data_IF_996342500558
#
_entry.id   IF_996342500558
#
_cell.length_a   1.000
_cell.length_b   1.000
_cell.length_c   1.000
_cell.angle_alpha   90.00
_cell.angle_beta   90.00
_cell.angle_gamma   90.00
#
_symmetry.space_group_name_H-M   'P 1'
#
loop_
_entity.id
_entity.type
_entity.pdbx_description
1 polymer ?
#
# COMPACT_ATOMS: atom_id res chain seq x y z
N UNK A 1 -63.73 39.67 16.79
CA UNK A 1 -62.36 40.19 15.83
C UNK A 1 -60.70 39.22 15.89
N UNK A 2 -60.91 38.61 16.97
CA UNK A 2 -58.85 38.32 17.51
C UNK A 2 -58.62 37.40 16.66
N UNK A 3 -59.36 36.58 16.05
CA UNK A 3 -59.57 35.42 14.97
C UNK A 3 -59.46 35.73 13.76
N UNK A 4 -59.20 36.81 12.95
CA UNK A 4 -59.12 36.32 11.52
C UNK A 4 -57.54 37.19 11.79
N UNK A 5 -57.05 38.51 12.44
CA UNK A 5 -56.14 38.71 12.54
C UNK A 5 -54.84 37.65 12.72
N UNK A 6 -55.03 36.73 13.41
CA UNK A 6 -54.06 35.50 13.90
C UNK A 6 -54.20 34.88 12.54
N UNK A 7 -54.99 34.55 11.48
CA UNK A 7 -55.02 33.79 10.67
C UNK A 7 -54.43 34.65 9.25
N UNK A 8 -54.66 35.67 8.94
CA UNK A 8 -54.23 36.79 8.31
C UNK A 8 -52.14 36.93 8.27
N UNK A 9 -51.69 36.82 9.81
CA UNK A 9 -50.47 36.98 10.24
C UNK A 9 -50.06 35.44 9.43
N UNK A 10 -50.64 34.67 10.11
CA UNK A 10 -50.19 32.77 9.34
C UNK A 10 -49.99 33.22 8.21
N UNK A 11 -51.26 33.76 6.98
CA UNK A 11 -51.22 33.76 5.74
C UNK A 11 -49.90 34.44 5.05
N UNK A 12 -49.87 35.62 5.74
CA UNK A 12 -47.97 36.57 5.20
C UNK A 12 -47.30 35.96 5.59
N UNK A 13 -46.93 35.47 6.37
CA UNK A 13 -45.73 34.57 6.72
C UNK A 13 -45.63 33.42 6.10
N UNK A 14 -46.70 32.63 5.41
CA UNK A 14 -46.42 31.41 4.67
C UNK A 14 -46.52 31.95 3.20
N UNK A 15 -46.84 33.37 2.69
CA UNK A 15 -46.51 33.85 1.58
C UNK A 15 -44.86 34.44 1.28
N UNK A 16 -44.80 34.80 2.63
CA UNK A 16 -43.23 35.13 2.79
C UNK A 16 -42.51 34.06 2.43
N UNK A 17 -42.62 32.93 2.91
CA UNK A 17 -42.16 31.69 2.98
C UNK A 17 -41.86 30.71 2.13
N UNK A 18 -43.47 31.12 1.05
CA UNK A 18 -43.31 30.44 -0.53
C UNK A 18 -42.64 31.66 -1.29
N UNK A 19 -42.29 32.97 -0.99
CA UNK A 19 -41.69 34.03 -2.04
C UNK A 19 -40.55 33.90 -1.76
N UNK A 20 -39.71 33.47 -0.77
CA UNK A 20 -38.28 33.10 0.04
C UNK A 20 -37.94 31.85 -1.00
N UNK A 21 -38.63 30.68 -1.38
CA UNK A 21 -38.53 29.54 -1.80
C UNK A 21 -38.81 29.21 -3.73
N UNK A 22 -39.34 31.23 -3.95
CA UNK A 22 -39.51 31.51 -5.43
C UNK A 22 -37.86 32.01 -6.06
N UNK A 23 -36.95 32.14 -4.92
CA UNK A 23 -35.88 33.00 -5.99
C UNK A 23 -34.75 31.70 -5.71
N UNK A 24 -34.76 30.73 -6.69
CA UNK A 24 -33.27 29.75 -6.65
C UNK A 24 -33.16 29.44 -8.50
N UNK A 25 -33.28 29.98 -9.13
CA UNK A 25 -32.90 29.96 -10.33
C UNK A 25 -31.66 31.03 -11.24
N UNK A 26 -31.99 32.30 -10.53
CA UNK A 26 -30.91 33.19 -11.01
C UNK A 26 -29.58 33.00 -10.40
N UNK A 27 -28.85 32.63 -8.94
CA UNK A 27 -28.24 32.52 -8.21
C UNK A 27 -26.88 31.59 -8.71
N UNK A 28 -27.48 30.35 -9.41
CA UNK A 28 -27.11 29.27 -9.97
C UNK A 28 -26.24 29.79 -11.51
N UNK A 29 -26.85 30.35 -12.07
CA UNK A 29 -26.30 31.03 -13.49
C UNK A 29 -25.48 32.04 -13.12
N UNK A 30 -25.27 32.53 -12.01
CA UNK A 30 -24.31 33.51 -11.82
C UNK A 30 -23.68 33.17 -11.58
N UNK A 31 -23.21 32.10 -10.43
CA UNK A 31 -22.36 31.20 -10.07
C UNK A 31 -21.07 30.48 -10.85
N UNK A 32 -21.75 29.86 -11.92
CA UNK A 32 -21.19 28.94 -13.54
C UNK A 32 -20.61 30.44 -13.95
N UNK A 33 -20.79 31.37 -14.12
CA UNK A 33 -20.32 32.21 -15.04
C UNK A 33 -19.19 33.06 -14.24
N UNK A 34 -19.11 33.36 -13.13
CA UNK A 34 -17.92 33.27 -11.69
C UNK A 34 -17.13 31.98 -12.29
N UNK A 35 -17.39 31.13 -11.88
CA UNK A 35 -16.80 29.65 -11.87
C UNK A 35 -15.55 29.76 -13.35
N UNK A 36 -16.22 29.60 -14.51
CA UNK A 36 -15.64 29.95 -15.36
C UNK A 36 -14.58 30.78 -15.56
N UNK A 37 -14.78 31.99 -15.20
CA UNK A 37 -14.52 33.34 -15.24
C UNK A 37 -12.99 33.66 -14.65
N UNK A 38 -13.29 33.03 -13.21
CA UNK A 38 -12.15 33.04 -12.60
C UNK A 38 -11.38 31.59 -12.89
N UNK A 39 -11.41 30.64 -13.01
CA UNK A 39 -10.74 29.05 -13.47
C UNK A 39 -9.97 30.26 -14.77
N UNK A 40 -10.93 30.42 -15.92
CA UNK A 40 -10.05 31.21 -16.85
C UNK A 40 -8.77 32.12 -16.31
N UNK A 41 -8.46 32.88 -15.23
CA UNK A 41 -7.80 33.58 -14.76
C UNK A 41 -6.42 33.39 -13.96
N UNK A 42 -6.77 31.95 -13.28
CA UNK A 42 -5.90 30.93 -12.47
C UNK A 42 -5.35 29.80 -13.17
N UNK A 43 -5.90 29.57 -14.37
CA UNK A 43 -4.92 28.83 -15.26
C UNK A 43 -4.02 29.22 -16.41
N UNK A 44 -3.10 28.60 -16.34
CA UNK A 44 -2.17 28.94 -17.23
C UNK A 44 -2.18 28.33 -18.76
N UNK A 45 -2.64 29.55 -19.41
CA UNK A 45 -3.00 29.15 -20.97
C UNK A 45 -2.08 29.56 -21.74
N UNK A 46 -0.56 29.43 -22.13
CA UNK A 46 0.06 29.51 -23.23
C UNK A 46 -0.28 29.25 -24.47
N UNK A 47 -1.02 28.81 -25.24
CA UNK A 47 -1.56 28.40 -26.06
C UNK A 47 -2.89 28.73 -26.71
N UNK A 48 -3.42 30.00 -26.07
CA UNK A 48 -4.83 30.37 -25.92
C UNK A 48 -5.74 29.78 -26.44
N UNK A 49 -5.82 28.22 -25.57
CA UNK A 49 -7.06 27.26 -25.60
C UNK A 49 -8.17 27.46 -25.57
N UNK A 50 -7.95 28.60 -24.35
CA UNK A 50 -9.46 28.62 -23.51
C UNK A 50 -9.59 30.50 -24.61
N UNK A 51 -9.32 30.88 -25.35
CA UNK A 51 -9.99 32.33 -26.43
C UNK A 51 -11.04 32.29 -26.52
N UNK A 52 -11.95 31.50 -26.70
CA UNK A 52 -13.20 31.39 -26.75
C UNK A 52 -14.28 31.16 -26.00
N UNK A 53 -13.39 31.29 -24.34
CA UNK A 53 -14.28 31.94 -23.42
C UNK A 53 -14.42 33.22 -23.40
N UNK A 54 -15.37 34.28 -23.72
CA UNK A 54 -15.56 35.54 -23.87
C UNK A 54 -17.07 35.75 -23.03
N UNK A 55 -16.71 36.60 -21.95
CA UNK A 55 -18.25 36.63 -20.77
C UNK A 55 -18.86 37.83 -21.33
N UNK A 56 -18.06 38.55 -22.29
CA UNK A 56 -18.99 39.92 -22.89
C UNK A 56 -20.53 39.63 -23.41
N UNK A 57 -20.69 38.64 -23.85
CA UNK A 57 -21.95 37.97 -23.89
C UNK A 57 -22.92 37.31 -23.16
N UNK A 58 -23.82 38.21 -21.90
CA UNK A 58 -24.82 37.45 -20.97
C UNK A 58 -26.00 36.84 -21.34
N UNK A 59 -25.82 36.49 -22.89
CA UNK A 59 -26.96 35.43 -23.16
C UNK A 59 -26.80 34.53 -22.62
N UNK A 60 -28.59 33.78 -22.37
CA UNK A 60 -28.82 32.61 -21.74
C UNK A 60 -28.04 31.39 -22.59
N UNK A 61 -27.60 30.51 -22.41
CA UNK A 61 -26.41 29.78 -22.96
C UNK A 61 -25.36 29.99 -24.14
N UNK A 62 -25.08 30.70 -23.84
CA UNK A 62 -23.71 31.28 -24.04
C UNK A 62 -22.24 30.80 -23.76
N UNK A 63 -22.51 30.28 -22.59
CA UNK A 63 -21.70 29.28 -21.62
C UNK A 63 -21.28 27.97 -22.06
N UNK A 64 -22.26 27.33 -22.57
CA UNK A 64 -22.46 26.04 -23.25
C UNK A 64 -21.75 25.92 -24.85
N UNK A 65 -21.74 27.40 -25.08
CA UNK A 65 -20.73 27.53 -26.23
C UNK A 65 -18.91 27.60 -25.90
N UNK A 66 -18.78 27.45 -24.79
CA UNK A 66 -17.69 27.55 -24.50
C UNK A 66 -16.33 26.39 -24.96
N UNK A 67 -15.63 26.25 -25.50
CA UNK A 67 -14.34 24.80 -25.57
C UNK A 67 -14.46 24.59 -24.50
N UNK A 68 -15.03 22.81 -24.79
CA UNK A 68 -14.75 21.86 -23.47
C UNK A 68 -15.96 21.92 -22.10
N UNK A 69 -17.04 22.84 -22.50
CA UNK A 69 -17.91 23.04 -21.65
C UNK A 69 -18.95 22.86 -22.13
N UNK A 70 -20.02 21.67 -21.21
CA UNK A 70 -20.93 21.16 -20.89
C UNK A 70 -21.85 21.45 -20.38
N UNK A 71 -22.98 22.27 -20.77
CA UNK A 71 -24.65 22.45 -19.85
C UNK A 71 -25.86 21.13 -20.01
N UNK A 72 -26.61 21.77 -18.45
CA UNK A 72 -27.67 20.76 -18.63
C UNK A 72 -28.76 21.02 -20.03
N UNK A 73 -28.55 22.22 -20.35
CA UNK A 73 -29.59 22.69 -21.14
C UNK A 73 -29.02 23.51 -22.12
N UNK A 74 -29.40 24.24 -23.88
CA UNK A 74 -29.18 25.61 -23.84
C UNK A 74 -29.91 26.58 -23.41
N UNK A 75 -30.71 26.65 -22.78
CA UNK A 75 -31.79 27.09 -21.69
C UNK A 75 -31.50 27.74 -20.64
N UNK A 76 -30.04 26.96 -20.51
CA UNK A 76 -29.58 27.58 -18.90
C UNK A 76 -27.86 27.51 -18.78
N UNK A 77 -27.15 28.48 -17.73
CA UNK A 77 -26.00 28.89 -17.50
C UNK A 77 -25.30 27.05 -16.93
N UNK A 78 -26.43 26.56 -16.87
CA UNK A 78 -25.79 25.59 -15.52
C UNK A 78 -25.08 24.57 -16.09
N UNK A 79 -23.48 24.31 -16.00
CA UNK A 79 -22.16 23.38 -16.21
C UNK A 79 -22.37 22.59 -15.66
N UNK A 80 -22.06 21.05 -16.08
CA UNK A 80 -22.00 20.38 -15.69
C UNK A 80 -20.74 19.34 -15.88
N UNK A 81 -20.47 19.45 -17.43
CA UNK A 81 -18.97 18.77 -17.80
C UNK A 81 -18.04 19.96 -17.84
N UNK A 82 -17.00 19.42 -17.14
CA UNK A 82 -15.90 20.59 -18.02
C UNK A 82 -14.79 19.46 -19.00
N UNK A 83 -14.54 19.68 -19.89
CA UNK A 83 -13.54 18.46 -20.25
C UNK A 83 -12.36 19.20 -21.55
N UNK A 84 -11.35 19.69 -20.78
CA UNK A 84 -10.32 19.95 -20.88
C UNK A 84 -9.09 19.37 -21.43
N UNK A 85 -9.13 18.29 -21.93
CA UNK A 85 -8.27 17.33 -22.21
C UNK A 85 -7.55 17.81 -23.12
N UNK A 86 -6.17 17.32 -23.10
CA UNK A 86 -5.00 17.26 -24.37
C UNK A 86 -4.99 19.06 -24.91
N UNK A 87 -5.23 20.13 -24.05
CA UNK A 87 -4.87 21.68 -23.58
C UNK A 87 -3.88 22.89 -23.55
N UNK A 88 -2.58 21.67 -22.86
CA UNK A 88 -1.60 22.37 -22.87
C UNK A 88 -1.69 23.14 -21.80
N UNK A 89 -2.69 22.97 -21.07
CA UNK A 89 -3.11 24.15 -19.84
C UNK A 89 -1.91 23.78 -18.40
N UNK A 90 -1.61 24.49 -17.61
CA UNK A 90 -0.65 24.29 -16.57
C UNK A 90 -1.10 25.17 -15.12
N UNK A 91 -0.56 24.85 -13.88
CA UNK A 91 -0.66 25.60 -13.10
C UNK A 91 -1.43 24.66 -12.09
N UNK A 92 -2.25 24.90 -11.33
CA UNK A 92 -3.05 24.19 -9.92
C UNK A 92 -4.27 23.90 -10.49
N UNK A 93 -4.76 23.15 -9.39
CA UNK A 93 -6.18 23.10 -9.98
C UNK A 93 -6.61 24.29 -9.21
N UNK A 94 -7.94 25.48 -9.88
CA UNK A 94 -8.44 25.94 -9.40
C UNK A 94 -9.41 26.32 -8.44
N UNK A 95 -9.17 27.09 -7.46
CA UNK A 95 -10.06 26.85 -6.16
C UNK A 95 -11.75 27.85 -6.72
N UNK A 96 -11.57 28.16 -8.18
CA UNK A 96 -12.86 28.96 -8.70
C UNK A 96 -13.57 27.57 -8.77
N UNK A 97 -13.28 26.75 -8.95
CA UNK A 97 -14.09 25.50 -8.91
C UNK A 97 -15.09 25.34 -7.97
N UNK A 98 -15.06 25.91 -6.82
CA UNK A 98 -15.88 25.80 -5.97
C UNK A 98 -17.09 26.49 -6.22
N UNK A 99 -17.27 27.53 -7.02
CA UNK A 99 -18.88 28.23 -7.96
C UNK A 99 -19.44 27.07 -8.71
N UNK A 100 -18.65 26.20 -9.21
CA UNK A 100 -19.17 25.07 -10.45
C UNK A 100 -20.24 24.41 -9.52
N UNK A 101 -20.80 24.33 -8.55
CA UNK A 101 -21.76 23.20 -7.62
C UNK A 101 -22.57 22.13 -8.70
N UNK A 102 -22.79 22.25 -9.72
CA UNK A 102 -23.35 21.84 -10.31
C UNK A 102 -22.59 20.79 -11.30
N UNK A 103 -21.12 20.57 -11.54
CA UNK A 103 -20.70 19.84 -11.75
C UNK A 103 -20.37 18.43 -11.78
N UNK A 104 -20.18 17.34 -12.49
CA UNK A 104 -20.63 15.87 -12.56
C UNK A 104 -19.43 15.73 -13.64
N UNK A 105 -19.12 16.34 -14.20
CA UNK A 105 -17.60 15.60 -14.76
C UNK A 105 -16.64 16.46 -15.12
N UNK A 106 -15.18 16.66 -14.60
CA UNK A 106 -13.90 17.46 -14.59
C UNK A 106 -13.31 16.50 -15.23
N UNK A 107 -12.68 16.75 -17.12
CA UNK A 107 -11.91 15.93 -17.53
C UNK A 107 -10.69 17.29 -17.41
N UNK A 108 -9.26 17.29 -16.84
CA UNK A 108 -8.21 17.81 -17.00
C UNK A 108 -7.22 17.04 -17.86
N UNK A 109 -7.15 15.78 -18.03
CA UNK A 109 -6.08 14.70 -18.25
C UNK A 109 -5.62 15.23 -19.41
N UNK A 110 -4.12 15.31 -19.73
CA UNK A 110 -3.08 15.21 -20.60
C UNK A 110 -2.57 16.52 -20.74
N UNK A 111 -2.74 17.53 -19.30
CA UNK A 111 -2.14 18.69 -19.02
C UNK A 111 -0.96 18.94 -18.37
N UNK A 112 -0.39 19.58 -18.14
CA UNK A 112 0.64 20.61 -17.59
C UNK A 112 0.29 20.79 -15.88
N UNK A 113 -0.68 20.36 -15.80
CA UNK A 113 -0.87 20.73 -14.32
C UNK A 113 0.01 20.17 -13.21
N UNK A 114 0.18 20.69 -12.15
CA UNK A 114 1.02 20.40 -11.19
C UNK A 114 0.53 20.88 -9.41
N UNK A 115 1.47 20.38 -8.54
CA UNK A 115 1.02 20.54 -6.87
C UNK A 115 0.30 19.57 -6.47
N UNK A 116 -0.45 19.75 -5.62
CA UNK A 116 -1.45 18.78 -4.78
C UNK A 116 -2.71 18.88 -5.26
N UNK A 117 -3.49 17.26 -5.52
CA UNK A 117 -4.79 17.48 -5.60
C UNK A 117 -5.41 18.29 -4.63
N UNK A 118 -6.81 19.20 -4.21
CA UNK A 118 -7.46 19.89 -3.38
C UNK A 118 -7.98 18.82 -2.81
N UNK A 119 -7.33 18.74 -1.34
CA UNK A 119 -8.60 18.02 -0.52
C UNK A 119 -10.41 18.23 -0.53
N UNK A 120 -10.29 19.56 -0.71
CA UNK A 120 -11.46 20.24 -0.46
C UNK A 120 -12.48 20.15 -1.88
N UNK A 121 -11.61 19.32 -3.07
CA UNK A 121 -12.78 19.14 -4.11
C UNK A 121 -13.67 18.49 -4.26
N UNK A 122 -13.78 17.33 -3.48
CA UNK A 122 -15.43 16.76 -3.11
C UNK A 122 -16.55 18.14 -2.17
N UNK A 123 -15.83 19.17 -1.48
CA UNK A 123 -16.45 20.02 -1.08
C UNK A 123 -16.81 20.80 -1.91
N UNK A 124 -16.37 21.24 -2.88
CA UNK A 124 -16.38 21.96 -3.88
C UNK A 124 -17.22 21.55 -5.15
N UNK A 125 -17.38 19.84 -5.26
CA UNK A 125 -17.87 19.38 -6.40
C UNK A 125 -18.62 18.10 -5.63
N UNK A 126 -19.83 18.38 -4.82
CA UNK A 126 -20.64 17.66 -4.18
C UNK A 126 -21.01 16.47 -5.40
N UNK A 127 -21.55 16.84 -6.49
CA UNK A 127 -22.50 15.80 -7.27
C UNK A 127 -21.55 15.23 -8.10
N UNK A 128 -20.11 15.28 -8.23
CA UNK A 128 -19.04 14.86 -9.12
C UNK A 128 -19.59 13.44 -9.17
N UNK A 129 -19.49 12.90 -10.31
CA UNK A 129 -19.69 11.75 -11.22
C UNK A 129 -17.92 10.97 -11.77
N UNK A 130 -17.39 11.89 -12.56
CA UNK A 130 -16.25 11.18 -13.31
C UNK A 130 -15.64 12.69 -12.98
N UNK A 131 -13.88 11.82 -12.64
CA UNK A 131 -12.44 12.69 -12.41
C UNK A 131 -11.59 12.00 -12.53
N UNK A 132 -10.98 12.90 -13.88
CA UNK A 132 -10.09 12.96 -14.68
C UNK A 132 -8.62 13.63 -15.00
N UNK A 133 -8.04 13.12 -13.91
CA UNK A 133 -6.35 14.41 -13.67
C UNK A 133 -5.20 13.41 -14.61
N UNK A 134 -5.60 12.32 -15.30
CA UNK A 134 -4.66 11.76 -15.56
C UNK A 134 -3.29 12.81 -16.76
N UNK A 135 -2.23 11.68 -16.72
CA UNK A 135 -0.88 12.53 -17.70
C UNK A 135 -1.29 13.61 -17.08
N UNK A 136 -0.53 14.31 -15.84
CA UNK A 136 -0.30 15.42 -15.73
C UNK A 136 0.70 15.40 -14.83
N UNK A 137 1.03 16.14 -14.01
CA UNK A 137 2.34 16.63 -12.81
C UNK A 137 1.82 16.85 -11.60
N UNK A 138 0.60 16.45 -11.02
CA UNK A 138 0.40 16.36 -9.95
C UNK A 138 1.53 15.00 -9.48
N UNK A 139 1.69 16.13 -7.60
CA UNK A 139 2.24 15.05 -6.32
C UNK A 139 1.63 15.24 -5.09
N UNK A 140 2.46 14.69 -3.89
CA UNK A 140 1.60 14.35 -3.06
C UNK A 140 1.03 13.33 -2.99
N UNK A 141 0.03 13.59 -1.72
CA UNK A 141 -0.89 12.57 -1.21
C UNK A 141 -2.54 12.23 -2.19
N UNK A 142 -2.57 10.97 -2.23
CA UNK A 142 -4.06 11.12 -2.88
C UNK A 142 -5.06 11.37 -1.34
N UNK A 143 -5.77 12.84 -1.90
CA UNK A 143 -6.38 12.68 -0.39
C UNK A 143 -7.48 11.99 0.13
N UNK A 144 -7.49 11.61 1.13
CA UNK A 144 -8.59 10.96 1.70
C UNK A 144 -9.96 11.46 1.74
N UNK A 145 -9.95 12.74 1.52
CA UNK A 145 -11.38 13.56 1.37
C UNK A 145 -11.73 12.92 0.04
N UNK A 146 -10.90 12.43 -0.59
CA UNK A 146 -12.06 12.21 -2.06
C UNK A 146 -12.82 11.18 -1.93
N UNK A 147 -13.31 10.21 -0.83
CA UNK A 147 -13.74 9.50 -0.70
C UNK A 147 -15.35 10.32 -0.20
N UNK A 148 -15.61 11.43 0.29
CA UNK A 148 -16.71 12.12 0.20
C UNK A 148 -17.42 12.27 -1.24
N UNK A 149 -16.65 12.58 -2.34
CA UNK A 149 -17.07 12.29 -3.14
C UNK A 149 -18.32 11.05 -3.50
N UNK A 150 -19.19 10.72 -2.77
CA UNK A 150 -20.47 9.60 -2.87
C UNK A 150 -21.15 9.44 -4.10
N UNK A 151 -21.22 10.14 -5.21
CA UNK A 151 -21.36 9.93 -6.53
C UNK A 151 -20.48 9.28 -7.78
N UNK A 152 -19.30 9.66 -7.13
CA UNK A 152 -18.11 8.99 -8.07
C UNK A 152 -17.69 7.69 -8.62
N UNK A 153 -18.52 7.52 -10.08
CA UNK A 153 -18.40 6.10 -10.72
C UNK A 153 -16.73 6.33 -11.17
N UNK A 154 -16.38 7.01 -11.75
CA UNK A 154 -14.76 7.44 -12.10
C UNK A 154 -13.75 7.77 -11.89
N UNK A 155 -12.75 7.38 -11.30
CA UNK A 155 -11.86 8.50 -10.79
C UNK A 155 -10.25 8.05 -11.49
N UNK A 156 -9.64 8.58 -12.59
CA UNK A 156 -8.74 8.33 -13.30
C UNK A 156 -7.36 9.37 -12.91
N UNK A 157 -6.46 9.32 -12.15
CA UNK A 157 -4.96 9.45 -11.76
C UNK A 157 -3.86 9.05 -12.16
N UNK A 158 -3.99 8.23 -13.30
CA UNK A 158 -2.72 7.55 -13.85
C UNK A 158 -1.75 8.41 -14.36
N UNK A 159 -0.57 8.35 -14.26
CA UNK A 159 0.34 8.90 -15.34
C UNK A 159 0.69 10.35 -14.66
N UNK A 160 0.93 10.01 -13.17
CA UNK A 160 1.10 11.36 -12.31
C UNK A 160 2.44 11.17 -11.30
N UNK A 161 2.44 12.15 -10.54
CA UNK A 161 4.08 11.75 -9.42
C UNK A 161 2.97 11.63 -8.24
N UNK A 162 2.16 11.28 -7.97
CA UNK A 162 1.57 11.06 -6.96
C UNK A 162 2.22 10.02 -5.95
N UNK A 163 1.95 10.19 -4.52
CA UNK A 163 3.30 9.40 -3.71
C UNK A 163 2.34 8.71 -1.97
N UNK A 164 3.11 8.24 -1.10
CA UNK A 164 2.07 7.36 -0.28
C UNK A 164 1.27 6.41 -0.66
N UNK A 165 0.36 5.95 0.84
CA UNK A 165 -0.63 5.02 0.43
C UNK A 165 -1.90 5.34 -0.76
N UNK A 166 -2.75 4.15 -1.04
CA UNK A 166 -3.98 4.78 -1.53
C UNK A 166 -5.06 4.69 0.04
N UNK A 167 -6.19 5.90 0.06
CA UNK A 167 -6.89 5.92 1.13
C UNK A 167 -7.66 4.80 1.09
N UNK A 168 -8.11 4.54 2.54
CA UNK A 168 -9.08 3.26 2.48
C UNK A 168 -10.04 3.74 1.83
N UNK A 169 -10.50 5.42 2.31
CA UNK A 169 -11.76 6.01 2.09
C UNK A 169 -12.43 5.87 0.89
N UNK A 170 -11.36 5.39 -0.09
CA UNK A 170 -11.77 5.31 -1.89
C UNK A 170 -12.63 3.93 -1.43
N UNK A 171 -12.21 3.28 -1.05
CA UNK A 171 -12.62 1.72 -0.90
C UNK A 171 -14.51 2.02 -0.41
N UNK A 172 -14.82 2.97 0.56
CA UNK A 172 -16.40 3.49 0.63
C UNK A 172 -16.84 4.00 -0.50
N UNK A 173 -16.53 4.69 -2.01
CA UNK A 173 -17.05 4.84 -2.68
C UNK A 173 -18.06 3.80 -3.12
N UNK A 174 -19.24 3.61 -2.99
CA UNK A 174 -20.00 2.22 -3.46
C UNK A 174 -20.75 2.29 -5.01
N UNK A 175 -20.41 3.69 -5.53
CA UNK A 175 -20.52 4.21 -6.76
C UNK A 175 -19.27 3.28 -8.11
N UNK A 176 -18.42 3.86 -7.19
CA UNK A 176 -17.38 3.55 -8.11
C UNK A 176 -16.89 2.55 -8.66
N UNK A 177 -16.78 2.50 -10.18
CA UNK A 177 -16.87 1.39 -11.10
C UNK A 177 -15.26 1.34 -11.72
N UNK A 178 -14.63 2.72 -11.75
CA UNK A 178 -13.52 2.75 -12.78
C UNK A 178 -12.20 3.20 -11.55
N UNK A 179 -11.35 2.81 -11.06
CA UNK A 179 -10.35 3.63 -10.45
C UNK A 179 -8.92 3.06 -11.20
N UNK A 180 -7.81 4.43 -11.52
CA UNK A 180 -6.69 4.14 -11.96
C UNK A 180 -5.53 5.00 -11.61
N UNK A 181 -4.82 4.35 -11.03
CA UNK A 181 -3.40 5.51 -10.46
C UNK A 181 -2.45 4.72 -11.12
N UNK A 182 -2.55 4.05 -12.15
CA UNK A 182 -0.88 3.60 -12.93
C UNK A 182 -0.10 4.45 -12.75
N UNK A 183 1.23 4.14 -13.34
CA UNK A 183 2.28 5.01 -13.15
C UNK A 183 2.33 6.08 -12.52
N UNK A 184 2.42 5.72 -11.19
CA UNK A 184 2.75 6.93 -10.35
C UNK A 184 3.56 6.88 -8.96
N UNK A 185 3.98 6.93 -7.78
CA UNK A 185 4.95 6.56 -7.21
C UNK A 185 4.35 6.51 -5.73
N UNK A 186 3.59 5.54 -6.06
CA UNK A 186 2.01 4.63 -4.88
C UNK A 186 3.11 3.93 -4.11
N UNK A 187 2.82 3.63 -2.86
CA UNK A 187 3.49 2.41 -1.82
C UNK A 187 2.39 1.94 -1.65
N UNK A 188 2.74 0.54 -0.56
CA UNK A 188 1.58 0.13 0.29
C UNK A 188 0.99 -0.74 -0.41
N UNK A 189 -0.29 -0.96 0.58
CA UNK A 189 -1.44 -2.32 -0.03
C UNK A 189 -2.39 -1.71 -0.51
N UNK A 190 -2.57 -2.18 -1.65
CA UNK A 190 -3.92 -1.82 -2.37
C UNK A 190 -5.18 -2.03 -1.61
N UNK A 191 -6.11 -1.09 -0.90
CA UNK A 191 -7.69 -1.61 0.01
C UNK A 191 -8.70 -2.20 -0.99
N UNK A 192 -9.15 -2.65 0.13
CA UNK A 192 -10.46 -3.66 -0.33
C UNK A 192 -11.38 -3.11 -1.23
N UNK A 193 -11.27 -3.15 -2.44
CA UNK A 193 -12.23 -2.24 -3.35
C UNK A 193 -13.27 -3.31 -3.92
N UNK A 194 -14.32 -2.78 -3.83
CA UNK A 194 -15.59 -3.74 -4.21
C UNK A 194 -16.21 -3.67 -5.47
N UNK A 195 -15.39 -3.20 -6.57
CA UNK A 195 -15.98 -3.08 -7.88
C UNK A 195 -14.52 -3.96 -9.01
N UNK A 196 -15.02 -4.47 -9.96
CA UNK A 196 -13.88 -4.82 -10.85
C UNK A 196 -12.72 -4.22 -10.99
N UNK A 197 -11.11 -4.40 -10.58
CA UNK A 197 -9.80 -4.37 -10.85
C UNK A 197 -9.41 -4.70 -12.12
N UNK A 198 -9.26 -4.02 -12.64
CA UNK A 198 -7.99 -3.78 -13.98
C UNK A 198 -6.18 -3.72 -13.36
N UNK A 199 -5.65 -5.32 -13.66
CA UNK A 199 -4.26 -4.94 -13.24
C UNK A 199 -3.74 -3.54 -14.19
N UNK A 200 -4.37 -3.71 -14.98
CA UNK A 200 -3.10 -2.23 -15.53
C UNK A 200 -3.49 -0.95 -15.10
N UNK A 201 -4.88 -1.01 -14.06
CA UNK A 201 -4.90 0.64 -13.35
C UNK A 201 -4.03 0.69 -12.10
N UNK A 202 -3.54 -0.11 -12.01
CA UNK A 202 -2.45 -0.05 -10.61
C UNK A 202 -1.11 -0.19 -11.09
N UNK A 203 -0.79 -0.49 -12.13
CA UNK A 203 0.45 -1.26 -12.75
C UNK A 203 1.73 -0.08 -12.74
N UNK A 204 2.63 0.05 -13.00
CA UNK A 204 3.87 1.25 -12.90
C UNK A 204 4.36 1.68 -11.43
N UNK A 205 3.50 1.47 -10.33
CA UNK A 205 3.62 1.92 -9.26
C UNK A 205 4.81 0.94 -8.37
N UNK A 206 6.27 0.92 -8.08
CA UNK A 206 7.02 0.57 -7.73
C UNK A 206 6.84 -0.68 -6.08
N UNK A 207 6.57 0.23 -5.26
CA UNK A 207 6.17 -0.24 -3.74
C UNK A 207 4.65 -0.42 -3.31
N UNK A 208 3.63 -0.54 -4.32
CA UNK A 208 2.19 -0.84 -4.30
C UNK A 208 2.07 -2.19 -4.62
N UNK A 209 1.53 -3.15 -3.80
CA UNK A 209 1.13 -4.05 -4.12
C UNK A 209 -0.09 -4.44 -3.56
N UNK A 210 -0.82 -5.62 -3.64
CA UNK A 210 -2.40 -5.92 -3.26
C UNK A 210 -2.93 -6.79 -4.59
N UNK A 211 -4.11 -6.87 -4.20
CA UNK A 211 -5.03 -7.38 -5.86
C UNK A 211 -5.39 -6.15 -6.12
N UNK A 212 -5.09 -6.16 -8.04
CA UNK A 212 -5.07 -6.96 -8.61
C UNK A 212 -3.28 -7.23 -8.75
N UNK A 213 -2.47 -6.33 -8.20
CA UNK A 213 -1.19 -6.53 -8.82
C UNK A 213 -0.48 -7.80 -8.34
N UNK A 214 -0.43 -8.31 -7.10
CA UNK A 214 -0.35 -9.60 -6.20
C UNK A 214 -0.12 -9.43 -4.66
N UNK A 215 0.48 -10.73 -4.37
CA UNK A 215 0.61 -10.57 -2.68
C UNK A 215 1.85 -9.57 -2.38
N UNK A 216 1.68 -8.78 -0.97
CA UNK A 216 2.24 -7.81 -0.32
C UNK A 216 2.62 -8.74 0.48
N UNK A 217 4.41 -8.35 0.49
CA UNK A 217 5.28 -8.90 1.88
C UNK A 217 6.00 -10.18 1.23
N UNK A 218 6.23 -10.03 0.18
CA UNK A 218 7.78 -10.83 -0.26
C UNK A 218 8.87 -10.57 0.10
N UNK A 219 9.73 -10.98 1.05
CA UNK A 219 11.17 -10.88 0.85
C UNK A 219 11.76 -11.39 -0.55
N UNK A 220 12.28 -10.60 -1.12
CA UNK A 220 12.11 -11.64 -2.48
C UNK A 220 13.63 -12.52 -1.99
N UNK A 221 13.24 -14.19 -2.47
CA UNK A 221 14.08 -14.79 -2.40
C UNK A 221 15.26 -14.74 -2.39
N UNK A 222 16.24 -13.28 -3.05
CA UNK A 222 17.51 -13.34 -3.35
C UNK A 222 17.67 -12.44 -1.62
N UNK A 223 17.30 -11.64 -1.22
CA UNK A 223 17.25 -11.22 -0.26
C UNK A 223 17.04 -11.79 1.21
N UNK A 224 16.25 -12.74 1.38
CA UNK A 224 16.47 -13.30 2.39
C UNK A 224 17.79 -14.58 2.49
N UNK A 225 17.98 -14.92 1.09
CA UNK A 225 18.87 -15.87 0.96
C UNK A 225 20.54 -14.79 1.45
N UNK A 226 20.57 -13.58 1.21
CA UNK A 226 21.43 -12.91 1.37
C UNK A 226 21.61 -12.57 2.91
N UNK A 227 20.39 -12.53 3.65
CA UNK A 227 20.76 -12.11 5.30
C UNK A 227 20.85 -13.75 5.52
N UNK A 228 20.29 -14.95 5.34
CA UNK A 228 20.34 -15.85 5.89
C UNK A 228 22.34 -16.50 5.32
N UNK A 229 22.46 -15.93 4.73
CA UNK A 229 23.91 -15.98 4.31
C UNK A 229 24.87 -15.27 5.12
N UNK A 230 24.74 -14.24 5.50
CA UNK A 230 25.47 -12.96 6.59
C UNK A 230 24.84 -13.52 7.95
N UNK A 231 23.85 -14.14 8.36
CA UNK A 231 23.91 -14.93 9.78
C UNK A 231 25.18 -16.01 9.69
N UNK A 232 24.64 -16.97 8.23
CA UNK A 232 25.48 -18.17 8.61
C UNK A 232 27.31 -18.05 8.88
N UNK A 233 27.49 -17.13 7.92
CA UNK A 233 29.18 -16.54 7.94
C UNK A 233 29.71 -16.17 9.20
N UNK A 234 28.76 -15.10 9.72
CA UNK A 234 29.20 -14.25 11.02
C UNK A 234 28.98 -15.85 12.26
N UNK A 235 28.20 -16.53 12.15
CA UNK A 235 28.21 -17.34 13.23
C UNK A 235 29.83 -18.43 12.97
N UNK A 236 29.84 -18.83 12.12
CA UNK A 236 30.74 -19.98 11.80
C UNK A 236 32.34 -18.95 11.91
N UNK A 237 32.47 -17.48 11.57
CA UNK A 237 33.84 -17.06 11.87
C UNK A 237 33.36 -16.49 13.35
N UNK A 238 32.72 -16.52 14.06
CA UNK A 238 32.40 -16.41 15.72
C UNK A 238 33.19 -17.63 16.07
N UNK A 239 32.80 -18.68 15.62
CA UNK A 239 33.80 -20.05 16.46
C UNK A 239 34.72 -20.31 15.97
N UNK A 240 35.34 -19.95 14.99
CA UNK A 240 36.18 -19.59 14.14
C UNK A 240 37.54 -19.15 15.08
N UNK A 241 37.38 -17.75 15.61
CA UNK A 241 37.68 -17.06 16.49
C UNK A 241 37.72 -17.46 17.88
N UNK A 242 36.62 -17.77 18.50
CA UNK A 242 36.63 -18.46 19.66
C UNK A 242 37.31 -19.86 20.04
N UNK A 243 37.29 -20.66 18.89
CA UNK A 243 38.38 -21.88 18.77
C UNK A 243 39.70 -21.29 18.57
N UNK A 244 40.16 -20.34 18.01
CA UNK A 244 41.33 -20.12 17.78
C UNK A 244 42.07 -19.41 19.02
N UNK A 245 41.37 -18.50 19.80
CA UNK A 245 41.65 -18.12 21.30
C UNK A 245 41.88 -19.07 22.45
N UNK A 246 40.46 -20.26 22.27
CA UNK A 246 40.85 -21.31 23.35
C UNK A 246 42.19 -22.34 22.86
N UNK A 247 42.65 -22.49 21.87
CA UNK A 247 43.47 -22.62 20.97
C UNK A 247 45.07 -22.55 21.40
N UNK A 248 45.07 -21.33 21.32
CA UNK A 248 46.25 -20.12 21.63
C UNK A 248 45.92 -20.40 23.29
N UNK A 249 45.31 -19.92 24.32
CA UNK A 249 45.05 -20.13 25.66
C UNK A 249 46.22 -22.10 25.91
N UNK A 250 45.48 -23.04 25.79
CA UNK A 250 45.40 -24.19 25.85
C UNK A 250 47.25 -24.52 25.54
N UNK A 251 47.55 -23.90 24.36
CA UNK A 251 49.43 -24.08 23.96
C UNK A 251 50.11 -23.30 24.46
N UNK A 252 49.69 -21.96 25.37
CA UNK A 252 50.30 -21.51 26.41
C UNK A 252 50.42 -21.95 27.47
N UNK A 253 49.34 -22.86 28.03
CA UNK A 253 49.74 -23.51 29.57
C UNK A 253 50.31 -24.77 29.71
N UNK A 254 50.04 -25.55 28.26
CA UNK A 254 51.33 -26.60 27.95
C UNK A 254 53.08 -26.11 27.78
N UNK A 255 53.12 -24.75 27.54
CA UNK A 255 54.63 -24.16 27.47
C UNK A 255 54.76 -24.28 29.33
N UNK A 256 53.87 -23.86 30.25
CA UNK A 256 54.03 -23.48 31.72
C UNK A 256 54.40 -24.71 32.40
N UNK A 257 53.64 -26.14 31.92
CA UNK A 257 54.13 -27.42 32.25
C UNK A 257 55.45 -28.10 32.05
N UNK A 258 56.30 -27.23 31.41
CA UNK A 258 57.58 -27.45 30.36
C UNK A 258 58.49 -27.15 31.09
N UNK A 259 58.38 -26.54 32.71
CA UNK A 259 59.50 -25.80 33.60
C UNK A 259 59.95 -26.31 35.13
N UNK A 260 58.84 -28.17 35.25
CA UNK A 260 59.52 -28.70 36.57
C UNK A 260 59.23 -30.06 36.06
N UNK A 261 60.59 -30.70 36.17
CA UNK A 261 60.54 -32.34 35.75
C UNK A 261 59.88 -32.91 36.64
N UNK A 262 58.59 -34.27 36.72
CA UNK A 262 58.58 -35.54 37.20
C UNK A 262 57.83 -36.14 36.12
N UNK A 263 58.26 -37.42 35.88
CA UNK A 263 57.78 -38.48 35.60
C UNK A 263 56.73 -39.19 36.08
N UNK A 264 55.38 -39.10 35.70
CA UNK A 264 54.06 -40.22 35.65
C UNK A 264 52.96 -40.18 35.43
N UNK A 265 52.87 -41.14 34.43
CA UNK A 265 51.94 -42.26 34.08
C UNK A 265 50.43 -40.98 33.07
N UNK A 266 50.89 -41.10 31.66
CA UNK A 266 50.14 -40.29 30.68
C UNK A 266 48.91 -41.11 29.70
N UNK A 267 47.86 -41.49 30.87
CA UNK A 267 46.48 -42.58 30.99
C UNK A 267 45.24 -41.79 30.62
N UNK A 268 45.00 -41.12 31.55
CA UNK A 268 43.88 -40.35 31.97
C UNK A 268 43.69 -38.77 31.17
N UNK A 269 44.59 -37.88 30.63
CA UNK A 269 44.42 -36.81 29.98
C UNK A 269 43.72 -37.35 28.56
N UNK A 270 44.85 -38.25 27.63
CA UNK A 270 44.40 -38.75 26.38
C UNK A 270 42.45 -38.97 26.45
N UNK A 271 41.86 -39.93 28.04
CA UNK A 271 40.63 -39.97 27.44
C UNK A 271 40.06 -38.87 27.44
N UNK A 272 40.25 -37.78 28.70
CA UNK A 272 39.54 -36.73 28.57
C UNK A 272 39.23 -35.54 27.19
N UNK A 273 40.47 -35.90 26.46
CA UNK A 273 40.54 -34.87 25.45
C UNK A 273 39.75 -35.44 24.16
N UNK A 274 39.29 -37.30 23.95
CA UNK A 274 39.02 -37.73 23.04
C UNK A 274 37.58 -37.40 23.28
N UNK A 275 36.88 -37.88 24.76
CA UNK A 275 35.98 -37.14 25.41
C UNK A 275 35.20 -36.21 25.15
N UNK A 276 35.59 -34.88 25.10
CA UNK A 276 35.74 -33.70 25.07
C UNK A 276 35.51 -33.66 23.18
N UNK A 277 36.10 -33.93 22.45
CA UNK A 277 36.52 -33.88 20.94
C UNK A 277 35.17 -35.08 20.36
N UNK A 278 34.95 -36.04 20.90
CA UNK A 278 33.49 -36.72 20.61
C UNK A 278 32.47 -35.62 21.27
N UNK A 279 31.99 -35.21 22.26
CA UNK A 279 30.87 -34.42 22.42
C UNK A 279 30.77 -33.08 21.46
N UNK A 280 31.79 -32.36 21.11
CA UNK A 280 31.78 -31.24 20.29
C UNK A 280 31.71 -31.57 18.53
N UNK A 281 32.09 -32.89 18.25
CA UNK A 281 31.93 -33.53 16.99
C UNK A 281 30.00 -33.90 17.09
N UNK A 282 29.72 -34.57 18.00
CA UNK A 282 28.54 -34.79 17.89
C UNK A 282 27.47 -34.02 18.18
N UNK A 283 27.41 -32.55 18.68
CA UNK A 283 27.23 -31.55 18.72
C UNK A 283 26.77 -30.39 17.47
N UNK A 284 27.92 -30.46 16.40
CA UNK A 284 27.94 -30.01 15.39
C UNK A 284 27.78 -31.06 14.31
N UNK A 285 27.72 -32.22 14.50
CA UNK A 285 26.70 -33.08 13.66
C UNK A 285 25.07 -32.51 13.49
N UNK A 286 24.82 -32.87 14.72
CA UNK A 286 23.47 -32.52 15.09
C UNK A 286 23.14 -31.24 14.70
N UNK A 287 23.66 -29.89 14.71
CA UNK A 287 23.21 -28.63 14.60
C UNK A 287 23.44 -28.77 12.18
N UNK A 288 23.79 -29.54 11.93
CA UNK A 288 24.37 -29.47 10.44
C UNK A 288 22.85 -30.66 10.10
N UNK A 289 22.61 -31.79 10.86
CA UNK A 289 21.86 -31.93 10.36
C UNK A 289 19.97 -31.37 10.62
N UNK A 290 19.97 -30.54 11.80
CA UNK A 290 19.30 -29.47 11.82
C UNK A 290 18.97 -28.19 10.76
N UNK A 291 20.44 -27.71 10.61
CA UNK A 291 19.93 -26.62 9.38
C UNK A 291 19.74 -27.77 7.61
N UNK A 292 19.94 -28.80 7.69
CA UNK A 292 19.65 -29.93 6.57
C UNK A 292 18.33 -29.78 6.70
N UNK A 293 17.49 -30.40 7.64
CA UNK A 293 16.02 -30.51 7.90
C UNK A 293 15.43 -29.06 7.46
N UNK A 294 16.20 -27.96 8.74
CA UNK A 294 15.16 -26.57 8.10
C UNK A 294 15.04 -26.41 6.19
N UNK A 295 16.47 -26.19 5.65
CA UNK A 295 16.45 -26.51 4.06
C UNK A 295 15.10 -26.96 3.55
N UNK A 296 15.04 -28.02 4.03
CA UNK A 296 14.24 -29.47 3.48
C UNK A 296 12.95 -28.98 3.60
N UNK A 297 12.41 -28.12 4.19
CA UNK A 297 10.59 -28.04 4.29
C UNK A 297 10.00 -28.67 5.62
N UNK A 298 10.16 -29.84 5.30
CA UNK A 298 9.26 -30.57 6.59
C UNK A 298 9.98 -31.07 8.22
N UNK A 299 9.24 -30.28 8.67
CA UNK A 299 8.82 -30.75 9.99
C UNK A 299 8.04 -29.69 11.07
N UNK A 300 7.26 -30.23 11.45
CA UNK A 300 6.17 -29.58 12.64
C UNK A 300 7.14 -29.59 14.04
N UNK A 301 7.18 -28.35 14.66
CA UNK A 301 8.09 -28.17 16.26
C UNK A 301 7.73 -28.87 16.82
N UNK A 302 6.49 -30.07 16.96
CA UNK A 302 6.20 -30.92 18.08
C UNK A 302 7.08 -32.20 18.40
N UNK A 303 7.91 -32.66 17.13
CA UNK A 303 8.75 -33.68 17.73
C UNK A 303 9.98 -33.12 18.59
N UNK A 304 10.87 -32.23 18.05
CA UNK A 304 11.54 -31.71 18.99
C UNK A 304 11.64 -31.88 20.33
N UNK A 305 11.12 -31.54 20.62
CA UNK A 305 10.11 -31.63 22.57
C UNK A 305 10.51 -32.94 23.26
N UNK A 306 9.85 -33.92 22.00
CA UNK A 306 10.15 -36.01 22.70
C UNK A 306 11.72 -35.80 22.21
N UNK A 307 12.36 -35.47 21.82
CA UNK A 307 13.47 -36.09 21.40
C UNK A 307 14.75 -35.14 22.49
N UNK A 308 14.25 -34.15 22.97
CA UNK A 308 14.85 -33.51 23.92
C UNK A 308 14.38 -33.43 25.29
N UNK A 309 13.13 -34.12 25.43
CA UNK A 309 12.65 -34.75 26.84
C UNK A 309 13.30 -36.39 27.25
N UNK A 310 13.47 -36.82 26.29
CA UNK A 310 14.31 -38.36 26.31
C UNK A 310 15.52 -37.75 26.49
N UNK A 311 16.81 -37.29 25.90
CA UNK A 311 18.20 -37.11 26.44
C UNK A 311 18.00 -36.03 27.70
N UNK A 312 17.56 -36.00 28.47
CA UNK A 312 17.45 -35.63 29.60
C UNK A 312 17.39 -36.47 31.04
N UNK A 313 17.16 -37.83 30.67
CA UNK A 313 16.79 -39.13 31.53
C UNK A 313 18.19 -39.95 31.21
N UNK A 314 18.99 -39.20 30.79
CA UNK A 314 20.10 -40.37 30.22
C UNK A 314 21.24 -40.13 31.27
N UNK A 315 21.56 -39.54 32.29
CA UNK A 315 22.72 -39.48 33.40
C UNK A 315 22.37 -40.09 33.96
N UNK A 316 22.09 -41.24 34.03
CA UNK A 316 22.25 -42.32 35.06
C UNK A 316 22.29 -43.91 34.97
N UNK A 317 23.28 -44.35 34.95
CA UNK A 317 23.32 -45.63 34.53
C UNK A 317 23.84 -46.20 32.95
N UNK A 318 24.89 -46.74 32.94
CA UNK A 318 25.30 -47.69 31.67
C UNK A 318 24.02 -48.75 30.93
N UNK A 319 23.96 -48.35 29.75
CA UNK A 319 24.04 -49.62 29.06
C UNK A 319 24.05 -50.00 27.75
N UNK A 320 25.41 -50.52 27.12
CA UNK A 320 25.64 -50.90 26.13
C UNK A 320 24.99 -52.07 25.44
N UNK A 321 23.95 -52.26 24.32
CA UNK A 321 23.02 -53.08 23.65
C UNK A 321 21.37 -52.86 23.90
N UNK A 322 21.09 -52.31 22.65
CA UNK A 322 19.69 -52.68 22.36
C UNK A 322 18.93 -51.86 21.86
N UNK A 323 19.72 -52.25 19.95
CA UNK A 323 18.59 -51.68 18.97
C UNK A 323 19.19 -52.13 17.56
N UNK A 324 19.55 -52.84 17.48
CA UNK A 324 19.89 -53.61 16.25
C UNK A 324 18.60 -54.43 15.89
N UNK A 325 17.47 -54.86 16.55
CA UNK A 325 16.67 -55.85 16.28
C UNK A 325 15.40 -54.65 16.43
N UNK A 326 14.58 -53.84 15.13
CA UNK A 326 13.29 -53.70 14.89
C UNK A 326 13.29 -52.93 13.88
N UNK A 327 14.23 -53.50 12.70
CA UNK A 327 14.27 -52.88 11.41
C UNK A 327 14.55 -53.69 10.33
N UNK A 328 13.56 -54.97 10.42
CA UNK A 328 14.02 -55.79 9.51
C UNK A 328 12.14 -56.50 8.81
N UNK A 329 11.73 -55.46 9.55
CA UNK A 329 9.99 -55.76 9.03
C UNK A 329 9.12 -54.52 8.61
N UNK A 330 9.60 -53.81 7.50
CA UNK A 330 8.55 -53.43 6.87
C UNK A 330 8.88 -52.86 5.83
N UNK A 331 9.44 -54.29 4.87
CA UNK A 331 9.14 -53.85 3.17
C UNK A 331 9.27 -55.47 2.92
N UNK A 332 8.02 -55.64 1.68
CA UNK A 332 7.49 -57.02 1.25
C UNK A 332 6.90 -57.42 2.40
N UNK A 333 5.74 -58.39 2.19
CA UNK A 333 4.86 -58.51 1.15
C UNK A 333 3.16 -58.53 0.75
N UNK A 334 3.20 -58.24 -0.48
CA UNK A 334 1.61 -58.32 -1.08
C UNK A 334 0.72 -59.47 -0.27
N UNK A 335 -0.70 -59.07 -0.11
CA UNK A 335 -1.79 -60.39 -0.47
C UNK A 335 -2.51 -60.48 0.37
N UNK A 336 -3.37 -60.64 -0.22
CA UNK A 336 -5.09 -61.54 0.58
C UNK A 336 -5.49 -61.53 2.08
N UNK A 337 -6.42 -60.53 2.19
CA UNK A 337 -8.03 -60.89 2.22
C UNK A 337 -8.89 -60.00 2.03
#
# INVERSE_FOLDING_TARGET
MKGSVFLARIFVWVCILLLLSLGSSSGVTEDDVRCLQEFKKEVKDPQGKLSSWDFKNTSVGNLCKFVGVSCWNDRENRVLNLELRDMKLSGTVPQALEYCVSLQSLDLGGNDFSGEIPSQICTWLPYLVGLDLSNNKFSGFIPHDLGKCTYLNSLILSDNRLSGTIPFEIANLGRLKKFSVANNQLTGTIPQLHFPQDKADFAGNKDLCGKPLGKCGGLSKKNLAIIIAAGVFGAAASLLLAFGLWWWYHLRLSKRKRGYGIRGDDDWASKYIYADLLIHATSIILWLLLLLALHNGEFVIQDVFLCLHKMRITIQGSCILSTVISLDNQFSIEGQL
#
